data_IF_271585412598
#
_entry.id   IF_271585412598
#
_cell.length_a   1.000
_cell.length_b   1.000
_cell.length_c   1.000
_cell.angle_alpha   90.00
_cell.angle_beta   90.00
_cell.angle_gamma   90.00
#
_symmetry.space_group_name_H-M   'P 1'
#
loop_
_entity.id
_entity.type
_entity.pdbx_description
1 polymer ?
#
# COMPACT_ATOMS: atom_id res chain seq x y z
N UNK A 1 11.80 9.38 -6.17
CA UNK A 1 11.27 8.89 -7.60
C UNK A 1 11.56 9.36 -9.00
N UNK A 2 11.13 10.47 -8.70
CA UNK A 2 11.07 11.26 -10.34
C UNK A 2 12.63 11.69 -10.58
N UNK A 3 13.49 11.87 -9.79
CA UNK A 3 15.07 12.49 -10.11
C UNK A 3 15.52 11.31 -9.72
N UNK A 4 15.45 9.92 -9.66
CA UNK A 4 15.89 8.43 -9.95
C UNK A 4 15.25 7.99 -11.19
N UNK A 5 14.92 8.62 -11.94
CA UNK A 5 14.20 7.95 -13.10
C UNK A 5 12.65 6.93 -12.74
N UNK A 6 12.29 6.64 -11.87
CA UNK A 6 11.26 5.70 -10.90
C UNK A 6 9.99 5.74 -11.59
N UNK A 7 9.23 5.15 -11.96
CA UNK A 7 7.86 5.73 -12.27
C UNK A 7 7.06 5.57 -10.79
N UNK A 8 6.22 6.74 -10.73
CA UNK A 8 5.46 6.93 -9.57
C UNK A 8 3.87 6.78 -9.39
N UNK A 9 3.66 6.16 -8.72
CA UNK A 9 1.89 5.72 -8.62
C UNK A 9 1.61 6.73 -7.14
N UNK A 10 0.71 7.49 -7.19
CA UNK A 10 -0.41 8.30 -5.86
C UNK A 10 -1.35 7.60 -5.68
N UNK A 11 -1.37 7.68 -4.55
CA UNK A 11 -3.28 7.10 -3.85
C UNK A 11 -3.55 8.11 -2.93
N UNK A 12 -4.37 9.48 -3.44
CA UNK A 12 -4.87 9.95 -3.14
C UNK A 12 -6.37 10.71 -2.55
N UNK A 13 -6.77 11.08 -2.13
CA UNK A 13 -8.45 11.46 -2.22
C UNK A 13 -8.43 12.74 -2.33
N UNK A 14 -7.60 13.66 -2.66
CA UNK A 14 -7.53 15.00 -3.10
C UNK A 14 -6.96 15.18 -4.41
N UNK A 15 -7.93 15.56 -5.53
CA UNK A 15 -7.00 16.04 -6.86
C UNK A 15 -6.33 16.96 -6.53
N UNK A 16 -5.00 16.95 -7.44
CA UNK A 16 -4.19 18.20 -7.73
C UNK A 16 -3.59 18.46 -6.09
N UNK A 17 -3.52 17.53 -5.50
CA UNK A 17 -2.86 17.88 -4.09
C UNK A 17 -1.13 17.70 -4.73
N UNK A 18 -0.17 18.52 -3.81
CA UNK A 18 1.12 18.21 -3.99
C UNK A 18 1.67 17.18 -4.32
N UNK A 19 1.30 16.21 -3.27
CA UNK A 19 1.60 15.09 -4.18
C UNK A 19 1.30 13.92 -5.26
N UNK A 20 -0.06 14.21 -5.17
CA UNK A 20 -0.53 14.06 -7.11
C UNK A 20 0.27 14.98 -8.45
N UNK A 21 1.17 15.80 -7.98
CA UNK A 21 1.94 16.66 -8.86
C UNK A 21 3.23 16.11 -9.25
N UNK A 22 3.30 15.94 -10.43
CA UNK A 22 4.97 15.53 -11.17
C UNK A 22 4.75 13.91 -11.15
N UNK A 23 3.70 12.94 -10.23
CA UNK A 23 3.49 11.32 -10.63
C UNK A 23 3.39 11.09 -11.90
N UNK A 24 3.51 9.50 -12.47
CA UNK A 24 2.85 9.25 -13.79
C UNK A 24 1.40 8.58 -13.34
N UNK A 25 1.64 8.36 -12.75
CA UNK A 25 -0.09 7.63 -12.10
C UNK A 25 -0.91 8.10 -10.83
N UNK A 26 -1.66 7.85 -11.16
CA UNK A 26 -2.57 8.70 -10.04
C UNK A 26 -4.22 7.85 -9.60
N UNK A 27 -4.26 7.20 -8.11
CA UNK A 27 -5.35 6.79 -8.34
C UNK A 27 -6.03 7.23 -6.99
N UNK A 28 -7.57 7.94 -6.86
CA UNK A 28 -8.10 8.58 -6.25
C UNK A 28 -9.25 7.56 -5.51
N UNK A 29 -9.20 7.83 -4.85
CA UNK A 29 -9.93 7.02 -3.15
C UNK A 29 -11.33 7.43 -3.04
N UNK A 30 -11.96 8.19 -3.66
CA UNK A 30 -13.14 9.01 -4.04
C UNK A 30 -13.97 8.85 -2.40
N UNK A 31 -13.32 9.17 -1.69
CA UNK A 31 -14.13 9.29 0.08
C UNK A 31 -14.42 10.43 0.48
N UNK A 32 -14.41 11.52 -0.57
CA UNK A 32 -14.75 12.56 -0.20
C UNK A 32 -14.56 13.59 0.67
N UNK A 33 -14.74 14.95 1.19
CA UNK A 33 -13.84 15.80 1.63
C UNK A 33 -13.66 14.80 3.30
N UNK A 34 -12.56 15.50 3.85
CA UNK A 34 -12.23 15.13 5.04
C UNK A 34 -12.40 16.16 6.39
N UNK A 35 -13.49 16.31 6.56
CA UNK A 35 -13.81 17.63 8.20
C UNK A 35 -13.49 16.75 9.29
N UNK A 36 -13.43 15.78 9.22
CA UNK A 36 -12.81 15.21 10.73
C UNK A 36 -11.53 14.94 10.78
N UNK A 37 -10.71 14.66 12.05
CA UNK A 37 -9.32 15.16 12.44
C UNK A 37 -10.02 12.79 11.90
N UNK A 38 -10.64 11.74 12.48
CA UNK A 38 -10.54 10.96 12.27
C UNK A 38 -10.62 10.22 10.57
N UNK A 39 -9.41 9.59 10.67
CA UNK A 39 -9.13 9.39 9.28
C UNK A 39 -9.78 7.88 8.83
N UNK A 40 -10.77 7.60 9.61
CA UNK A 40 -11.73 6.49 8.96
C UNK A 40 -12.45 6.02 7.70
N UNK A 41 -12.93 6.66 6.96
CA UNK A 41 -12.86 6.99 5.23
C UNK A 41 -12.06 6.54 4.99
N UNK A 42 -11.28 7.77 4.97
CA UNK A 42 -9.59 7.88 4.20
C UNK A 42 -9.04 6.47 4.13
N UNK A 43 -8.66 5.80 5.51
CA UNK A 43 -8.15 4.56 5.76
C UNK A 43 -8.79 3.19 5.14
N UNK A 44 -10.14 3.44 5.07
CA UNK A 44 -10.85 2.11 4.41
C UNK A 44 -10.96 2.69 3.01
N UNK A 45 -11.00 3.71 2.38
CA UNK A 45 -10.88 3.93 0.80
C UNK A 45 -9.57 3.47 0.29
N UNK A 46 -8.59 4.14 1.00
CA UNK A 46 -7.01 3.59 0.66
C UNK A 46 -6.90 1.81 0.07
N UNK A 47 -7.73 1.00 1.39
CA UNK A 47 -7.97 -0.23 1.74
C UNK A 47 -8.01 -1.05 0.68
N UNK A 48 -9.50 -0.25 0.31
CA UNK A 48 -10.37 -0.97 -0.81
C UNK A 48 -9.44 -0.47 -1.95
N UNK A 49 -9.08 0.50 -2.73
CA UNK A 49 -7.87 0.81 -3.50
C UNK A 49 -6.60 -0.22 -3.47
N UNK A 50 -6.10 -0.11 -2.51
CA UNK A 50 -4.95 -1.37 -2.33
C UNK A 50 -4.94 -2.96 -3.17
N UNK A 51 -6.84 -3.27 -2.32
CA UNK A 51 -7.16 -4.38 -2.87
C UNK A 51 -7.55 -4.64 -3.87
N UNK A 52 -8.34 -4.18 -4.38
CA UNK A 52 -8.38 -3.68 -6.06
C UNK A 52 -7.29 -4.06 -7.15
N UNK A 53 -5.89 -3.09 -6.63
CA UNK A 53 -4.82 -3.13 -7.07
C UNK A 53 -3.90 -4.46 -6.83
N UNK A 54 -4.51 -5.13 -5.98
CA UNK A 54 -3.48 -6.45 -5.79
C UNK A 54 -4.67 -7.92 -6.35
N UNK A 55 -5.75 -7.56 -6.24
CA UNK A 55 -6.09 -8.45 -7.86
C UNK A 55 -6.25 -7.96 -8.63
N UNK A 56 -5.75 -6.62 -9.41
CA UNK A 56 -5.84 -6.33 -10.95
C UNK A 56 -4.49 -6.57 -10.97
N UNK A 57 -3.09 -6.39 -10.13
CA UNK A 57 -2.27 -7.15 -10.65
C UNK A 57 -2.10 -8.69 -10.79
N UNK A 58 -2.63 -9.27 -9.60
CA UNK A 58 -2.75 -10.82 -9.98
C UNK A 58 -3.02 -11.32 -10.98
N UNK A 59 -4.27 -10.77 -11.69
CA UNK A 59 -4.74 -11.65 -13.17
C UNK A 59 -3.72 -10.63 -14.53
N UNK A 60 -3.13 -9.89 -13.93
CA UNK A 60 -2.31 -9.27 -15.39
C UNK A 60 -0.46 -10.16 -15.22
N UNK A 61 -0.80 -11.06 -14.16
CA UNK A 61 -0.02 -11.81 -13.64
C UNK A 61 -0.23 -13.72 -14.08
N UNK A 62 -1.72 -13.31 -14.42
CA UNK A 62 -2.26 -14.65 -14.95
C UNK A 62 -2.23 -15.26 -13.65
N UNK A 63 -1.98 -15.06 -12.24
CA UNK A 63 -2.41 -15.94 -11.03
C UNK A 63 -3.48 -16.73 -11.15
N UNK A 64 -3.66 -17.89 -11.37
CA UNK A 64 -4.48 -18.55 -10.62
C UNK A 64 -4.56 -18.74 -8.86
N UNK A 65 -5.92 -18.75 -8.76
CA UNK A 65 -6.68 -18.64 -7.21
C UNK A 65 -5.45 -19.63 -6.07
N UNK A 66 -4.85 -20.83 -6.75
CA UNK A 66 -3.96 -21.29 -5.92
C UNK A 66 -2.98 -20.47 -5.51
N UNK A 67 -2.05 -20.07 -6.25
CA UNK A 67 -0.91 -19.34 -6.62
C UNK A 67 -1.37 -18.18 -5.65
N UNK A 68 -2.39 -17.52 -5.81
CA UNK A 68 -2.85 -16.13 -4.99
C UNK A 68 -2.95 -16.66 -3.47
N UNK A 69 -3.42 -17.45 -3.16
CA UNK A 69 -3.65 -17.67 -1.59
C UNK A 69 -2.33 -18.17 -1.27
N UNK A 70 -1.29 -18.70 -2.01
CA UNK A 70 0.10 -19.13 -1.51
C UNK A 70 1.16 -18.01 -1.54
N UNK A 71 0.78 -17.13 -2.75
CA UNK A 71 1.53 -15.63 -2.32
C UNK A 71 1.49 -14.92 -0.74
N UNK A 72 -0.13 -14.87 -0.90
CA UNK A 72 -0.28 -14.03 0.29
C UNK A 72 0.02 -15.17 1.97
N UNK A 73 0.14 -16.37 1.72
CA UNK A 73 0.48 -16.93 2.84
C UNK A 73 2.29 -16.73 3.28
N UNK A 74 2.81 -16.49 1.93
CA UNK A 74 4.36 -16.31 1.78
C UNK A 74 4.49 -14.72 2.29
N UNK A 75 3.47 -13.98 2.01
CA UNK A 75 4.08 -12.27 2.45
C UNK A 75 3.60 -12.30 4.01
N UNK A 76 2.45 -13.11 4.68
CA UNK A 76 2.05 -13.45 5.82
C UNK A 76 3.38 -13.41 6.95
N UNK A 77 4.42 -14.35 6.37
CA UNK A 77 5.40 -15.37 6.51
C UNK A 77 6.72 -14.06 7.10
N UNK A 78 6.97 -13.75 5.52
CA UNK A 78 7.64 -12.69 5.35
C UNK A 78 7.95 -11.69 6.36
N UNK A 79 6.37 -10.97 6.50
CA UNK A 79 6.25 -9.60 7.28
C UNK A 79 6.31 -10.13 9.23
N UNK A 80 5.74 -11.47 8.98
CA UNK A 80 6.22 -12.01 10.63
C UNK A 80 7.44 -12.07 11.09
N UNK A 81 8.60 -12.38 9.74
CA UNK A 81 9.73 -12.77 10.23
C UNK A 81 10.71 -11.21 10.40
N UNK A 82 9.99 -9.99 9.38
CA UNK A 82 10.74 -8.71 9.56
C UNK A 82 9.94 -7.90 10.56
N UNK A 83 9.04 -8.34 11.54
CA UNK A 83 8.61 -7.45 12.66
C UNK A 83 9.20 -8.33 13.79
N UNK A 84 9.45 -9.39 13.98
CA UNK A 84 10.35 -10.57 15.17
C UNK A 84 11.76 -9.92 14.91
N UNK A 85 12.14 -9.93 13.97
CA UNK A 85 13.41 -8.96 13.90
C UNK A 85 13.85 -7.71 14.04
N UNK A 86 12.79 -7.01 13.78
CA UNK A 86 12.87 -5.92 14.55
C UNK A 86 12.93 -6.02 16.09
N UNK A 87 11.82 -6.55 16.47
CA UNK A 87 11.62 -6.67 18.00
C UNK A 87 12.99 -6.91 18.89
N UNK A 88 13.44 -7.91 18.18
CA UNK A 88 14.97 -8.51 18.89
C UNK A 88 16.21 -7.43 18.87
N UNK A 89 15.86 -6.58 17.91
CA UNK A 89 17.00 -5.30 17.63
C UNK A 89 16.52 -4.52 18.32
N UNK A 90 15.37 -3.97 18.64
CA UNK A 90 14.86 -3.14 19.10
C UNK A 90 15.29 -3.33 21.13
N UNK A 91 14.44 -4.78 21.40
CA UNK A 91 15.57 -5.20 22.89
C UNK A 91 17.32 -5.18 23.04
N UNK A 92 17.98 -4.92 21.86
CA UNK A 92 19.06 -5.20 21.98
C UNK A 92 19.81 -3.72 22.18
N UNK A 93 18.97 -2.69 21.80
CA UNK A 93 19.24 -1.15 21.77
C UNK A 93 18.85 -0.44 23.16
N UNK A 94 18.48 -0.85 24.21
CA UNK A 94 18.20 -1.14 25.69
C UNK A 94 18.91 -1.87 26.89
N UNK A 95 20.16 -2.37 26.20
CA UNK A 95 21.00 -3.13 27.25
C UNK A 95 22.48 -1.96 26.76
#
# INVERSE_FOLDING_TARGET
MKKLGYPALTITNVPGSTLSRGVDYKLHTCGGPEIDVTSTKAYTAQMAVLSLLAVDSAKAQEMNLIAYYAALQKLRCRQAKKTCQKCESGINNYK
#
